data_IF_482825833384
#
_entry.id   IF_482825833384
#
_cell.length_a   1.000
_cell.length_b   1.000
_cell.length_c   1.000
_cell.angle_alpha   90.00
_cell.angle_beta   90.00
_cell.angle_gamma   90.00
#
_symmetry.space_group_name_H-M   'P 1'
#
loop_
_entity.id
_entity.type
_entity.pdbx_description
1 polymer ?
#
# COMPACT_ATOMS: atom_id res chain seq x y z
N UNK A 1 -41.94 5.37 -15.19
CA UNK A 1 -43.12 6.13 -15.60
C UNK A 1 -43.02 7.63 -14.87
N UNK A 2 -42.07 7.34 -13.61
CA UNK A 2 -41.87 8.84 -12.66
C UNK A 2 -41.18 10.03 -13.31
N UNK A 3 -40.26 9.47 -14.15
CA UNK A 3 -39.27 10.38 -14.96
C UNK A 3 -40.35 11.57 -15.61
N UNK A 4 -41.06 10.77 -16.50
CA UNK A 4 -42.05 11.60 -17.60
C UNK A 4 -42.68 12.71 -17.02
N UNK A 5 -43.38 12.40 -15.28
CA UNK A 5 -44.10 13.36 -14.43
C UNK A 5 -43.25 14.37 -14.41
N UNK A 6 -42.10 14.17 -13.89
CA UNK A 6 -40.77 15.20 -13.42
C UNK A 6 -40.36 15.86 -14.81
N UNK A 7 -39.87 15.22 -15.48
CA UNK A 7 -39.80 15.89 -17.12
C UNK A 7 -40.69 16.97 -17.59
N UNK A 8 -42.70 16.73 -17.38
CA UNK A 8 -43.49 17.81 -17.19
C UNK A 8 -43.21 18.64 -16.44
N UNK A 9 -42.78 18.60 -14.94
CA UNK A 9 -43.22 19.32 -14.34
C UNK A 9 -42.12 20.20 -14.15
N UNK A 10 -40.98 20.17 -14.59
CA UNK A 10 -39.45 20.90 -15.24
C UNK A 10 -40.10 21.62 -16.41
N UNK A 11 -41.15 21.41 -17.23
CA UNK A 11 -41.38 21.94 -18.22
C UNK A 11 -42.01 23.21 -18.23
N UNK A 12 -42.84 22.57 -17.03
CA UNK A 12 -43.68 23.72 -16.55
C UNK A 12 -42.96 25.02 -15.24
N UNK A 13 -42.38 24.65 -15.02
CA UNK A 13 -41.04 25.44 -13.97
C UNK A 13 -39.68 25.12 -13.91
N UNK A 14 -38.95 25.46 -14.40
CA UNK A 14 -37.63 25.27 -14.38
C UNK A 14 -36.89 25.56 -13.30
N UNK A 15 -37.57 26.14 -12.00
CA UNK A 15 -36.80 26.51 -11.24
C UNK A 15 -36.78 25.25 -9.72
N UNK A 16 -37.55 24.50 -10.10
CA UNK A 16 -38.60 23.50 -8.99
C UNK A 16 -37.03 22.58 -8.94
N UNK A 17 -36.14 22.83 -7.78
CA UNK A 17 -35.01 21.95 -7.53
C UNK A 17 -35.00 20.77 -7.09
N UNK A 18 -35.98 20.66 -6.23
CA UNK A 18 -36.59 19.35 -5.55
C UNK A 18 -36.69 18.17 -6.89
N UNK A 19 -37.28 18.76 -8.30
CA UNK A 19 -37.62 17.80 -8.80
C UNK A 19 -36.95 17.32 -9.87
N UNK A 20 -35.81 18.10 -9.85
CA UNK A 20 -34.14 17.83 -10.83
C UNK A 20 -33.74 16.95 -9.81
N UNK A 21 -33.90 16.44 -8.24
CA UNK A 21 -33.44 15.59 -7.55
C UNK A 21 -34.43 14.04 -7.70
N UNK A 22 -35.28 14.13 -7.46
CA UNK A 22 -36.32 13.25 -7.63
C UNK A 22 -36.31 13.18 -9.41
N UNK A 23 -36.04 13.28 -10.00
CA UNK A 23 -36.22 12.60 -11.70
C UNK A 23 -34.39 11.71 -11.56
N UNK A 24 -33.75 12.51 -10.79
CA UNK A 24 -32.08 11.93 -10.64
C UNK A 24 -32.51 10.59 -9.84
N UNK A 25 -33.02 10.42 -8.63
CA UNK A 25 -33.34 9.59 -7.46
C UNK A 25 -34.27 8.22 -9.23
N UNK A 26 -34.94 8.83 -10.14
CA UNK A 26 -35.73 7.84 -11.19
C UNK A 26 -34.89 7.13 -11.73
N UNK A 27 -33.97 7.81 -12.60
CA UNK A 27 -32.93 7.48 -13.14
C UNK A 27 -31.47 6.44 -12.29
N UNK A 28 -31.44 6.84 -11.31
CA UNK A 28 -30.91 6.07 -10.17
C UNK A 28 -31.33 4.50 -10.37
N UNK A 29 -32.78 4.48 -9.95
CA UNK A 29 -33.72 3.22 -10.41
C UNK A 29 -33.31 2.82 -11.57
N UNK A 30 -33.15 3.51 -12.64
CA UNK A 30 -33.26 2.81 -14.15
C UNK A 30 -31.22 2.25 -14.47
N UNK A 31 -30.62 2.69 -13.47
CA UNK A 31 -29.11 2.48 -13.49
C UNK A 31 -28.55 3.53 -14.33
N UNK A 32 -29.07 4.21 -14.84
CA UNK A 32 -28.79 5.88 -15.73
C UNK A 32 -28.51 6.99 -14.75
N UNK A 33 -27.02 6.11 -14.59
CA UNK A 33 -26.07 7.23 -13.84
C UNK A 33 -25.64 8.61 -14.38
N UNK A 34 -25.85 8.66 -15.87
CA UNK A 34 -25.34 9.73 -16.69
C UNK A 34 -26.31 10.26 -16.53
N UNK A 35 -27.39 10.36 -16.55
CA UNK A 35 -29.00 11.30 -16.61
C UNK A 35 -29.07 11.82 -14.88
N UNK A 36 -28.69 10.54 -14.44
CA UNK A 36 -28.86 10.44 -12.62
C UNK A 36 -27.81 11.88 -12.35
N UNK A 37 -27.00 12.31 -12.81
CA UNK A 37 -25.46 12.59 -12.51
C UNK A 37 -25.85 14.35 -13.30
N UNK A 38 -26.26 14.08 -14.19
CA UNK A 38 -26.94 15.62 -14.89
C UNK A 38 -27.79 16.45 -14.17
N UNK A 39 -28.95 15.41 -13.91
CA UNK A 39 -30.20 16.30 -13.08
C UNK A 39 -29.44 16.89 -11.40
N UNK A 40 -28.75 15.99 -10.88
CA UNK A 40 -28.24 16.33 -9.44
C UNK A 40 -27.00 17.65 -9.64
N UNK A 41 -26.22 17.51 -10.80
CA UNK A 41 -25.89 18.80 -11.19
C UNK A 41 -26.48 19.76 -11.24
N UNK A 42 -27.24 20.10 -11.75
CA UNK A 42 -29.04 20.66 -11.61
C UNK A 42 -28.62 21.84 -10.89
N UNK A 43 -29.69 20.43 -10.05
CA UNK A 43 -30.12 20.48 -8.58
C UNK A 43 -28.51 21.76 -8.02
N UNK A 44 -27.15 20.98 -7.86
CA UNK A 44 -26.69 21.76 -7.27
C UNK A 44 -26.34 22.89 -7.56
N UNK A 45 -26.20 23.24 -8.74
CA UNK A 45 -25.77 24.40 -9.47
C UNK A 45 -27.11 25.71 -9.27
N UNK A 46 -28.42 25.59 -8.39
CA UNK A 46 -29.32 26.25 -8.50
C UNK A 46 -28.90 26.66 -6.50
N UNK A 47 -28.40 25.42 -5.98
CA UNK A 47 -28.25 25.77 -4.19
C UNK A 47 -26.67 25.21 -4.06
N UNK A 48 -25.77 25.51 -4.09
CA UNK A 48 -24.53 25.30 -3.68
C UNK A 48 -24.10 25.14 -2.68
N UNK A 49 -24.65 25.65 -1.52
CA UNK A 49 -24.84 25.49 -0.36
C UNK A 49 -25.19 24.16 0.20
N UNK A 50 -26.33 23.39 -0.56
CA UNK A 50 -26.77 21.96 -0.37
C UNK A 50 -25.58 20.76 0.05
N UNK A 51 -24.89 20.75 0.71
CA UNK A 51 -23.99 19.03 0.64
C UNK A 51 -24.99 18.37 0.73
N UNK A 52 -25.87 17.75 0.45
CA UNK A 52 -26.76 16.86 0.43
C UNK A 52 -26.56 16.46 -1.21
N UNK A 53 -26.60 17.59 -2.28
CA UNK A 53 -26.31 17.14 -3.71
C UNK A 53 -25.16 16.63 -3.96
N UNK A 54 -23.70 17.42 -3.59
CA UNK A 54 -22.78 16.21 -2.94
C UNK A 54 -22.73 15.24 -2.62
N UNK A 55 -23.04 15.08 -1.76
CA UNK A 55 -23.05 13.96 -0.80
C UNK A 55 -23.74 12.31 -2.22
N UNK A 56 -25.01 12.92 -2.57
CA UNK A 56 -25.73 12.28 -3.75
C UNK A 56 -24.87 11.86 -5.27
N UNK A 57 -24.13 12.73 -5.30
CA UNK A 57 -22.90 12.93 -6.92
C UNK A 57 -21.98 12.07 -6.69
N UNK A 58 -21.82 11.92 -5.22
CA UNK A 58 -20.35 10.99 -5.21
C UNK A 58 -20.77 9.72 -4.64
N UNK A 59 -22.12 9.39 -4.29
CA UNK A 59 -22.64 8.33 -4.31
C UNK A 59 -23.07 7.79 -5.98
N UNK A 60 -23.70 8.41 -6.77
CA UNK A 60 -24.12 7.92 -7.66
C UNK A 60 -22.65 7.85 -8.35
N UNK A 61 -21.57 8.68 -8.89
CA UNK A 61 -20.17 8.01 -9.25
C UNK A 61 -19.91 7.00 -8.69
N UNK A 62 -19.85 6.71 -7.15
CA UNK A 62 -19.78 5.61 -6.42
C UNK A 62 -20.38 4.25 -7.37
N UNK A 63 -22.13 3.99 -7.71
CA UNK A 63 -22.33 3.36 -7.96
C UNK A 63 -22.05 3.39 -9.21
N UNK A 64 -22.11 4.15 -10.41
CA UNK A 64 -21.40 3.96 -11.51
C UNK A 64 -19.82 3.11 -11.49
N UNK A 65 -19.24 3.57 -11.12
CA UNK A 65 -17.50 3.33 -10.75
C UNK A 65 -17.91 2.01 -10.70
N UNK A 66 -18.41 1.35 -9.49
CA UNK A 66 -18.94 -0.13 -9.31
C UNK A 66 -19.37 -0.71 -9.94
N UNK A 67 -20.44 -0.77 -10.88
CA UNK A 67 -20.45 -1.29 -12.32
C UNK A 67 -19.61 -1.04 -13.10
N UNK A 68 -18.95 -0.56 -13.32
CA UNK A 68 -17.69 -0.51 -14.39
C UNK A 68 -16.64 -1.75 -14.05
N UNK A 69 -16.41 -1.05 -12.49
CA UNK A 69 -15.16 -2.14 -11.96
C UNK A 69 -15.80 -3.76 -11.99
N UNK A 70 -16.90 -3.98 -11.70
CA UNK A 70 -17.82 -5.71 -12.24
C UNK A 70 -17.54 -5.75 -13.51
N UNK A 71 -18.05 -5.11 -14.56
CA UNK A 71 -17.41 -5.47 -15.45
C UNK A 71 -16.12 -5.22 -16.08
N UNK A 72 -15.40 -5.00 -15.69
CA UNK A 72 -13.70 -4.81 -15.68
C UNK A 72 -13.29 -3.98 -16.50
N UNK A 73 -14.24 -2.70 -16.45
CA UNK A 73 -13.30 -1.83 -17.62
C UNK A 73 -12.79 -0.32 -16.37
N UNK A 74 -11.74 -1.42 -15.30
CA UNK A 74 -10.90 -0.75 -14.50
C UNK A 74 -10.51 1.02 -14.75
N UNK A 75 -10.01 1.00 -16.26
CA UNK A 75 -9.90 2.07 -16.24
C UNK A 75 -10.89 3.34 -16.73
N UNK A 76 -11.83 3.21 -17.06
CA UNK A 76 -13.15 3.88 -16.77
C UNK A 76 -13.97 4.32 -15.18
N UNK A 77 -13.99 2.91 -14.50
CA UNK A 77 -13.66 2.77 -12.99
C UNK A 77 -13.57 3.51 -12.42
N UNK A 78 -11.79 4.17 -12.69
CA UNK A 78 -10.75 4.59 -12.29
C UNK A 78 -11.41 6.00 -12.19
N UNK A 79 -11.26 6.50 -13.72
CA UNK A 79 -11.61 7.85 -13.94
C UNK A 79 -12.84 8.21 -13.00
N UNK A 80 -13.96 7.28 -12.92
CA UNK A 80 -15.19 7.75 -11.65
C UNK A 80 -15.08 8.03 -10.87
N UNK A 81 -14.49 7.12 -9.97
CA UNK A 81 -13.81 6.96 -8.94
C UNK A 81 -12.73 8.34 -8.33
N UNK A 82 -12.39 9.11 -9.28
CA UNK A 82 -11.12 9.76 -9.14
C UNK A 82 -12.10 10.81 -9.26
N UNK A 83 -13.66 11.25 -9.93
CA UNK A 83 -14.23 12.03 -9.71
C UNK A 83 -14.92 12.25 -8.49
N UNK A 84 -15.11 11.62 -7.82
CA UNK A 84 -15.83 11.13 -6.53
C UNK A 84 -15.18 11.53 -5.49
N UNK A 85 -13.78 11.02 -5.68
CA UNK A 85 -12.77 11.41 -4.87
C UNK A 85 -12.47 12.73 -4.85
N UNK A 86 -12.82 13.49 -6.19
CA UNK A 86 -12.52 14.93 -6.12
C UNK A 86 -14.23 15.85 -5.61
N UNK A 87 -15.02 15.26 -5.03
CA UNK A 87 -16.15 15.98 -4.29
C UNK A 87 -16.09 15.71 -3.40
N UNK A 88 -15.34 14.61 -2.65
CA UNK A 88 -15.31 13.99 -0.82
C UNK A 88 -13.77 13.92 -0.80
N UNK A 89 -13.27 14.22 -0.79
CA UNK A 89 -11.33 13.93 -0.36
C UNK A 89 -10.92 13.20 0.79
N UNK A 90 -11.63 13.64 1.73
CA UNK A 90 -11.66 13.19 3.22
C UNK A 90 -12.48 11.43 3.10
N UNK A 91 -13.46 11.47 2.34
CA UNK A 91 -13.84 9.96 1.96
C UNK A 91 -12.85 8.63 1.70
N UNK A 92 -12.14 7.87 2.62
CA UNK A 92 -11.47 6.91 2.38
C UNK A 92 -11.97 6.07 0.93
N UNK A 93 -13.19 5.54 1.05
CA UNK A 93 -13.85 4.70 0.32
C UNK A 93 -13.50 5.16 -0.82
N UNK A 94 -13.60 6.11 -1.36
CA UNK A 94 -13.10 6.30 -3.10
C UNK A 94 -11.18 6.19 -3.27
N UNK A 95 -10.57 6.27 -2.66
CA UNK A 95 -9.49 6.25 -2.25
C UNK A 95 -8.85 4.66 -2.62
N UNK A 96 -9.74 3.60 -2.05
CA UNK A 96 -9.45 2.28 -2.32
C UNK A 96 -9.77 2.18 -3.15
N UNK A 97 -11.35 2.39 -3.89
CA UNK A 97 -11.65 1.88 -4.95
C UNK A 97 -10.64 2.54 -6.05
N UNK A 98 -9.76 3.35 -6.31
CA UNK A 98 -9.17 3.74 -6.80
C UNK A 98 -7.76 3.15 -7.05
N UNK A 99 -7.31 2.58 -5.93
CA UNK A 99 -6.12 1.53 -5.68
C UNK A 99 -6.24 0.12 -6.01
N UNK A 100 -7.81 -0.18 -5.78
CA UNK A 100 -8.00 -1.37 -6.27
C UNK A 100 -8.26 -1.73 -8.23
N UNK A 101 -8.59 -0.20 -9.04
CA UNK A 101 -8.49 -0.15 -10.09
C UNK A 101 -6.91 -0.22 -10.81
N UNK A 102 -6.12 0.34 -10.02
CA UNK A 102 -4.84 0.79 -10.44
C UNK A 102 -4.18 -0.90 -10.22
N UNK A 103 -4.54 -1.65 -9.41
CA UNK A 103 -4.00 -2.58 -9.00
C UNK A 103 -4.24 -3.68 -10.06
N UNK A 104 -5.46 -3.93 -10.39
CA UNK A 104 -6.59 -4.46 -11.22
C UNK A 104 -5.81 -4.55 -13.03
N UNK A 105 -5.26 -2.95 -12.86
CA UNK A 105 -4.76 -2.56 -14.37
C UNK A 105 -3.04 -2.46 -14.00
N UNK A 106 -2.59 -3.04 -13.38
CA UNK A 106 -1.43 -3.71 -12.92
C UNK A 106 -0.43 -2.37 -12.76
N UNK A 107 -1.22 -0.66 -12.54
CA UNK A 107 -0.45 0.28 -12.63
C UNK A 107 0.06 -0.13 -11.25
N UNK A 108 1.11 -0.37 -11.06
CA UNK A 108 1.84 -0.24 -9.70
C UNK A 108 2.99 0.88 -8.87
N UNK A 109 3.07 1.54 -9.79
CA UNK A 109 3.61 2.54 -9.61
C UNK A 109 3.01 3.80 -9.46
N UNK A 110 1.72 3.90 -10.03
CA UNK A 110 0.63 4.96 -10.29
C UNK A 110 0.17 4.83 -8.39
N UNK A 111 -0.17 3.22 -8.21
CA UNK A 111 -0.91 3.04 -6.97
C UNK A 111 -0.19 3.20 -5.75
N UNK A 112 1.20 3.11 -5.79
CA UNK A 112 2.10 3.24 -4.80
C UNK A 112 2.48 4.95 -4.32
N UNK A 113 2.20 5.82 -5.66
CA UNK A 113 2.26 7.11 -5.47
C UNK A 113 0.70 7.52 -5.06
N UNK A 114 0.16 7.21 -5.09
CA UNK A 114 -1.57 7.35 -4.31
C UNK A 114 -1.43 6.99 -3.07
N UNK A 115 -0.76 5.84 -2.87
CA UNK A 115 -0.77 5.00 -1.39
C UNK A 115 -0.31 5.97 -0.05
N UNK A 116 1.22 6.49 -1.13
CA UNK A 116 2.11 7.71 -0.14
C UNK A 116 1.55 9.07 -0.02
N UNK A 117 0.77 9.09 -1.04
CA UNK A 117 -0.15 10.62 -0.75
C UNK A 117 -0.98 10.37 0.67
N UNK A 118 -1.59 9.41 0.42
CA UNK A 118 -2.95 9.09 1.42
C UNK A 118 -1.92 8.88 3.06
N UNK A 119 -1.07 8.35 3.11
CA UNK A 119 0.25 8.40 4.05
C UNK A 119 0.65 9.33 4.54
N UNK A 120 1.17 10.51 3.64
CA UNK A 120 1.37 11.54 4.31
C UNK A 120 0.72 12.66 4.18
N UNK A 121 -1.04 12.03 3.95
CA UNK A 121 -2.06 12.88 4.82
C UNK A 121 -2.67 12.66 5.72
N UNK A 122 -2.02 11.38 6.93
CA UNK A 122 -2.45 10.66 7.80
C UNK A 122 -4.03 10.21 7.86
N UNK A 123 -4.17 9.68 6.67
CA UNK A 123 -5.21 9.27 6.52
C UNK A 123 -5.35 7.50 5.99
N UNK A 124 -3.77 7.06 6.05
CA UNK A 124 -3.35 5.52 6.11
C UNK A 124 -4.19 4.46 6.65
N UNK A 125 -5.07 3.62 6.78
CA UNK A 125 -5.22 2.69 7.38
C UNK A 125 -4.39 1.72 7.72
N UNK A 126 -4.19 0.70 8.95
CA UNK A 126 -3.82 -0.41 8.23
C UNK A 126 -3.54 -1.54 7.13
N UNK A 127 -4.73 -1.38 6.36
CA UNK A 127 -5.12 -2.10 5.41
C UNK A 127 -3.66 -1.35 3.98
N UNK A 128 -3.81 0.09 4.44
CA UNK A 128 -3.11 0.94 3.31
C UNK A 128 -1.52 0.77 3.49
N UNK A 129 -1.14 0.48 4.63
CA UNK A 129 0.58 0.33 4.76
C UNK A 129 0.93 -1.06 4.41
N UNK A 130 -0.25 -2.11 4.77
CA UNK A 130 -0.20 -3.42 4.57
C UNK A 130 -0.19 -3.49 3.02
N UNK A 131 -1.03 -3.02 2.41
CA UNK A 131 -1.00 -2.92 0.73
C UNK A 131 0.22 -2.00 0.27
N UNK A 132 0.80 -0.92 0.70
CA UNK A 132 2.22 -0.44 0.44
C UNK A 132 3.40 -1.21 0.67
N UNK A 133 3.15 -1.71 1.83
CA UNK A 133 4.18 -3.01 2.11
C UNK A 133 4.54 -3.87 1.19
N UNK A 134 3.21 -4.70 0.61
CA UNK A 134 3.29 -5.59 -0.79
C UNK A 134 4.04 -5.11 -1.59
N UNK A 135 3.36 -3.87 -2.60
CA UNK A 135 3.70 -3.11 -3.71
C UNK A 135 5.63 -3.25 -3.88
N UNK A 136 6.16 -2.57 -2.30
CA UNK A 136 7.20 -2.85 -1.70
C UNK A 136 8.07 -3.86 -2.09
N UNK A 137 7.27 -4.98 -1.61
CA UNK A 137 7.96 -6.19 -1.31
C UNK A 137 7.71 -6.57 -2.72
N UNK A 138 7.20 -6.49 -3.70
CA UNK A 138 7.02 -6.78 -5.11
C UNK A 138 8.54 -6.41 -6.11
N UNK A 139 8.47 -4.19 -5.42
CA UNK A 139 9.63 -4.11 -5.95
C UNK A 139 11.41 -4.59 -5.63
N UNK A 140 10.93 -4.73 -4.61
CA UNK A 140 12.49 -5.91 -3.85
C UNK A 140 12.58 -4.50 -3.07
N UNK A 141 11.92 -3.63 -2.18
CA UNK A 141 12.36 -2.92 -1.94
C UNK A 141 11.79 -3.11 -0.11
N UNK A 142 12.95 -4.20 0.50
CA UNK A 142 12.67 -5.22 1.32
C UNK A 142 12.39 -4.21 3.08
N UNK A 143 13.67 -3.16 3.08
CA UNK A 143 13.58 -2.08 4.25
C UNK A 143 12.50 -1.65 4.24
N UNK A 144 11.81 -1.05 3.64
CA UNK A 144 10.49 -0.60 3.35
C UNK A 144 9.60 -0.82 3.41
N UNK A 145 8.99 -2.18 3.07
CA UNK A 145 7.81 -2.84 3.25
C UNK A 145 8.20 -3.59 4.68
N UNK A 146 9.62 -3.50 5.75
CA UNK A 146 9.62 -4.08 6.91
C UNK A 146 8.59 -2.71 7.78
N UNK A 147 9.44 -1.72 7.51
CA UNK A 147 8.74 -0.42 8.12
C UNK A 147 7.31 -0.55 7.97
N UNK A 148 6.56 -0.46 6.88
CA UNK A 148 5.13 -0.34 6.40
C UNK A 148 4.42 -1.73 7.81
N UNK A 149 5.08 -2.80 7.28
CA UNK A 149 4.36 -4.16 8.28
C UNK A 149 4.38 -3.63 9.57
N UNK A 150 5.93 -3.03 10.11
CA UNK A 150 5.47 -2.97 11.75
C UNK A 150 4.75 -1.91 11.92
N UNK A 151 4.37 -0.52 11.15
CA UNK A 151 3.56 0.70 11.13
C UNK A 151 2.38 0.17 10.87
N UNK A 152 1.59 -1.22 10.48
CA UNK A 152 0.48 -1.63 9.81
C UNK A 152 -0.09 -1.88 11.24
N UNK A 153 1.14 -2.77 11.76
CA UNK A 153 0.97 -3.76 13.30
C UNK A 153 0.85 -2.90 14.78
N UNK A 154 1.16 -1.52 14.57
CA UNK A 154 1.44 -0.62 15.44
C UNK A 154 -0.34 0.32 15.45
N UNK A 155 -0.86 0.05 14.40
CA UNK A 155 -2.49 0.48 13.92
C UNK A 155 -3.61 -0.68 14.37
N UNK A 156 -2.78 -2.17 14.09
CA UNK A 156 -3.95 -2.96 14.24
C UNK A 156 -2.67 -4.26 14.80
N UNK A 157 -2.41 -4.95 16.11
CA UNK A 157 -1.78 -5.55 16.92
C UNK A 157 -2.11 -6.85 16.02
N UNK A 158 -3.27 -7.28 15.78
CA UNK A 158 -3.94 -8.45 15.87
C UNK A 158 -3.92 -8.92 13.91
N UNK A 159 -3.61 -7.70 13.25
CA UNK A 159 -3.53 -8.04 11.60
C UNK A 159 -3.09 -9.59 11.58
N UNK A 160 -3.62 -10.40 10.42
CA UNK A 160 -2.88 -11.09 10.68
C UNK A 160 -2.17 -11.46 9.61
N UNK A 161 -2.28 -11.02 8.32
CA UNK A 161 -1.47 -10.49 7.24
C UNK A 161 -0.54 -9.72 7.40
N UNK A 162 -0.50 -8.95 7.99
CA UNK A 162 0.64 -8.06 8.42
C UNK A 162 1.65 -9.47 9.20
N UNK A 163 1.22 -9.42 10.75
CA UNK A 163 2.08 -10.47 11.19
C UNK A 163 3.11 -11.35 9.77
N UNK A 164 1.92 -12.16 9.26
CA UNK A 164 2.48 -13.43 8.32
C UNK A 164 3.62 -13.11 7.66
N UNK A 165 3.14 -12.30 7.15
CA UNK A 165 4.13 -11.13 6.17
C UNK A 165 5.32 -10.71 6.98
N UNK A 166 5.38 -10.03 8.24
CA UNK A 166 6.94 -9.97 8.90
C UNK A 166 7.52 -10.82 8.95
N UNK A 167 6.88 -12.12 9.64
CA UNK A 167 7.27 -13.36 10.02
C UNK A 167 8.10 -14.18 8.88
N UNK A 168 7.54 -13.88 7.68
CA UNK A 168 8.19 -14.22 6.67
C UNK A 168 9.78 -13.01 6.50
N UNK A 169 9.39 -12.84 6.67
CA UNK A 169 10.79 -11.45 6.24
C UNK A 169 11.78 -11.62 7.07
N UNK A 170 11.65 -12.07 8.73
CA UNK A 170 12.46 -12.02 9.65
C UNK A 170 12.75 -13.73 9.58
N UNK A 171 11.85 -14.37 8.96
CA UNK A 171 12.55 -15.98 8.58
C UNK A 171 13.87 -15.78 7.55
N UNK A 172 13.61 -15.09 6.64
CA UNK A 172 14.26 -14.91 5.33
C UNK A 172 15.42 -14.60 6.12
N UNK A 173 15.48 -13.38 6.89
CA UNK A 173 16.41 -12.29 7.22
C UNK A 173 17.50 -13.87 7.93
N UNK A 174 16.89 -14.14 8.90
CA UNK A 174 17.68 -15.72 9.71
C UNK A 174 18.38 -16.71 8.97
N UNK A 175 17.74 -16.98 7.61
CA UNK A 175 18.57 -17.61 6.52
C UNK A 175 19.05 -17.14 6.32
N UNK A 176 19.53 -16.10 5.47
CA UNK A 176 20.53 -15.04 5.19
C UNK A 176 21.11 -15.27 5.88
N UNK A 177 21.41 -14.99 7.19
CA UNK A 177 22.12 -15.02 8.05
C UNK A 177 23.15 -16.25 8.66
N UNK A 178 22.63 -17.33 8.32
CA UNK A 178 22.92 -18.41 8.17
C UNK A 178 23.97 -18.99 6.88
N UNK A 179 23.58 -18.45 5.98
CA UNK A 179 24.00 -18.36 4.73
C UNK A 179 25.44 -17.59 4.77
N UNK A 180 24.91 -16.21 5.34
CA UNK A 180 26.18 -15.45 5.54
C UNK A 180 27.26 -16.09 6.57
N UNK A 181 27.39 -16.69 7.39
CA UNK A 181 28.03 -17.57 8.48
C UNK A 181 28.68 -18.49 7.63
N UNK A 182 28.00 -20.15 7.32
CA UNK A 182 28.64 -20.57 6.60
C UNK A 182 29.63 -20.20 5.38
N UNK A 183 29.48 -19.16 4.42
CA UNK A 183 29.87 -18.86 3.54
C UNK A 183 31.25 -17.99 3.85
N UNK A 184 30.94 -17.06 5.38
CA UNK A 184 32.48 -16.45 5.78
C UNK A 184 33.27 -17.57 6.30
N UNK A 185 32.91 -18.82 7.43
CA UNK A 185 33.61 -20.09 7.26
C UNK A 185 34.61 -20.54 6.26
N UNK A 186 33.86 -20.92 4.53
CA UNK A 186 34.00 -21.45 3.29
C UNK A 186 35.42 -19.76 3.14
N UNK A 187 35.82 -18.87 3.92
CA UNK A 187 36.55 -17.67 3.14
C UNK A 187 36.05 -16.54 1.92
N UNK A 188 34.54 -17.41 1.88
CA UNK A 188 33.47 -16.12 0.57
C UNK A 188 33.18 -14.57 1.00
N UNK A 189 34.19 -14.06 1.46
CA UNK A 189 33.67 -13.13 2.49
C UNK A 189 33.01 -12.27 1.94
N UNK A 190 33.15 -12.02 0.26
CA UNK A 190 32.16 -11.24 -0.67
C UNK A 190 30.76 -11.53 -0.83
N UNK A 191 30.39 -12.92 -0.57
CA UNK A 191 29.02 -13.32 -1.19
C UNK A 191 28.63 -13.39 0.68
N UNK A 192 29.51 -13.54 1.92
CA UNK A 192 28.89 -13.69 3.17
C UNK A 192 28.33 -12.28 3.44
N UNK A 193 28.62 -10.82 2.56
CA UNK A 193 28.68 -9.66 2.70
C UNK A 193 27.41 -9.51 2.18
N UNK A 194 27.30 -10.15 0.73
CA UNK A 194 25.68 -9.60 0.50
C UNK A 194 24.71 -10.61 1.05
N UNK A 195 24.88 -11.62 1.35
CA UNK A 195 23.81 -12.25 2.26
C UNK A 195 23.87 -11.68 4.00
N UNK A 196 24.55 -10.96 4.12
CA UNK A 196 24.36 -9.95 5.72
C UNK A 196 23.32 -8.80 5.22
N UNK A 197 23.30 -8.03 4.13
CA UNK A 197 22.90 -6.72 3.35
C UNK A 197 21.63 -7.12 3.22
N UNK A 198 21.55 -8.62 2.74
CA UNK A 198 19.91 -9.21 2.58
C UNK A 198 19.31 -9.64 3.82
N UNK A 199 19.82 -9.82 4.81
CA UNK A 199 19.50 -9.66 6.42
C UNK A 199 19.19 -8.60 7.21
N UNK A 200 20.03 -7.52 6.88
CA UNK A 200 19.86 -6.48 7.03
C UNK A 200 18.82 -5.78 6.72
N UNK A 201 18.29 -5.83 5.30
CA UNK A 201 17.12 -5.52 4.65
C UNK A 201 15.73 -5.74 4.68
N UNK A 202 15.22 -7.14 5.04
CA UNK A 202 14.45 -7.86 5.98
C UNK A 202 14.18 -7.85 7.04
N UNK A 203 15.41 -7.43 7.74
CA UNK A 203 15.14 -7.20 9.59
C UNK A 203 16.59 -6.40 10.03
N UNK A 204 15.79 -5.01 10.01
CA UNK A 204 16.14 -3.59 9.71
C UNK A 204 16.76 -3.56 11.53
N UNK A 205 16.10 -4.14 12.46
CA UNK A 205 15.89 -3.64 13.93
C UNK A 205 16.97 -4.80 14.67
N UNK A 206 17.49 -5.93 13.94
CA UNK A 206 18.19 -6.81 14.56
C UNK A 206 19.53 -6.68 14.69
N UNK A 207 20.06 -6.23 15.77
CA UNK A 207 21.21 -5.92 16.35
C UNK A 207 22.56 -6.92 15.39
N UNK A 208 22.18 -8.44 15.67
CA UNK A 208 23.07 -9.71 15.51
C UNK A 208 23.58 -9.18 14.03
N UNK A 209 22.74 -8.89 13.28
CA UNK A 209 23.15 -8.23 12.04
C UNK A 209 24.04 -7.60 11.86
N UNK A 210 24.21 -6.08 12.29
CA UNK A 210 25.54 -5.57 12.48
C UNK A 210 26.29 -5.62 12.94
N UNK A 211 26.39 -6.58 14.08
CA UNK A 211 27.80 -7.15 14.96
C UNK A 211 28.41 -8.50 13.30
N UNK A 212 27.61 -9.25 13.36
CA UNK A 212 28.29 -9.81 11.76
C UNK A 212 29.10 -9.35 10.94
N UNK A 213 28.15 -8.15 10.45
CA UNK A 213 28.93 -7.36 9.30
C UNK A 213 30.01 -6.60 9.55
N UNK A 214 30.19 -6.44 10.73
CA UNK A 214 31.55 -5.45 11.22
C UNK A 214 32.65 -7.01 11.95
N UNK A 215 32.17 -7.61 12.40
CA UNK A 215 33.38 -8.90 13.15
C UNK A 215 33.59 -9.18 11.76
N UNK A 216 32.69 -10.02 10.27
CA UNK A 216 32.99 -10.55 9.54
C UNK A 216 34.03 -10.11 8.48
N UNK A 217 34.03 -8.47 8.79
CA UNK A 217 34.93 -7.74 7.65
C UNK A 217 36.45 -7.67 8.30
N UNK A 218 36.15 -7.39 9.88
CA UNK A 218 37.74 -7.05 10.59
C UNK A 218 38.09 -8.14 11.20
N UNK A 219 38.07 -9.52 11.22
CA UNK A 219 38.33 -10.53 12.06
C UNK A 219 38.83 -11.20 10.87
N UNK A 220 38.32 -11.31 9.50
CA UNK A 220 38.38 -12.22 8.17
C UNK A 220 40.22 -11.23 7.69
N UNK A 221 39.92 -9.79 8.10
CA UNK A 221 41.51 -9.09 7.95
C UNK A 221 42.69 -9.54 8.34
N UNK A 222 42.53 -9.61 10.33
CA UNK A 222 42.91 -9.98 10.98
C UNK A 222 43.92 -11.47 10.89
N UNK A 223 42.54 -12.06 10.54
CA UNK A 223 43.42 -13.86 9.69
C UNK A 223 44.37 -13.51 8.28
N UNK A 224 44.11 -13.02 7.93
CA UNK A 224 44.52 -13.07 6.38
C UNK A 224 46.66 -12.24 6.36
N UNK A 225 46.45 -11.27 7.99
CA UNK A 225 47.94 -10.80 8.34
C UNK A 225 48.21 -11.32 8.87
N UNK A 226 47.35 -12.43 10.22
CA UNK A 226 48.26 -13.55 10.75
C UNK A 226 48.48 -14.59 9.88
N UNK A 227 48.15 -14.76 8.42
CA UNK A 227 48.61 -16.16 7.70
C UNK A 227 49.82 -15.19 7.44
N UNK A 228 49.95 -13.74 6.91
CA UNK A 228 51.37 -13.44 6.18
C UNK A 228 52.57 -13.01 7.18
N UNK A 229 52.11 -13.27 8.47
CA UNK A 229 53.41 -13.18 9.63
C UNK A 229 53.50 -14.16 10.11
N UNK A 230 52.99 -15.50 10.34
CA UNK A 230 52.86 -17.01 10.37
C UNK A 230 53.66 -17.89 9.54
N UNK A 231 54.80 -17.85 9.27
CA UNK A 231 55.40 -18.56 8.63
C UNK A 231 55.93 -19.35 9.49
N UNK A 232 55.05 -19.92 10.91
CA UNK A 232 55.44 -21.10 11.43
C UNK A 232 54.23 -21.72 12.48
N UNK A 233 54.13 -22.67 12.62
CA UNK A 233 53.72 -23.64 13.70
C UNK A 233 52.53 -23.01 14.21
N UNK A 234 51.26 -23.89 14.12
CA UNK A 234 49.66 -23.84 14.22
C UNK A 234 50.14 -24.56 15.61
N UNK A 235 49.65 -23.45 17.12
CA UNK A 235 48.89 -23.75 18.40
C UNK A 235 47.52 -23.46 18.00
N UNK A 236 46.21 -24.06 18.38
CA UNK A 236 45.14 -23.75 18.39
C UNK A 236 44.69 -23.32 19.88
N UNK A 237 44.12 -22.36 20.54
CA UNK A 237 43.79 -21.84 21.95
C UNK A 237 42.27 -22.30 21.65
N UNK A 238 42.15 -23.67 22.63
CA UNK A 238 40.89 -23.63 23.16
C UNK A 238 39.96 -23.13 23.25
N UNK A 239 38.70 -22.65 22.66
CA UNK A 239 37.61 -22.32 23.75
C UNK A 239 37.00 -22.86 24.87
N UNK A 240 37.47 -22.13 25.95
CA UNK A 240 36.75 -22.06 27.00
C UNK A 240 36.11 -20.92 27.27
N UNK A 241 34.96 -21.28 28.04
CA UNK A 241 33.51 -21.02 28.53
C UNK A 241 33.58 -19.44 28.89
N UNK A 242 33.03 -18.50 28.78
CA UNK A 242 33.11 -17.33 29.97
C UNK A 242 31.13 -17.30 29.83
N UNK A 243 30.58 -18.24 31.43
CA UNK A 243 29.50 -18.09 31.91
C UNK A 243 29.65 -15.77 32.85
N UNK A 244 28.76 -15.16 32.26
CA UNK A 244 28.41 -14.26 33.58
C UNK A 244 26.93 -13.63 32.72
#
# INVERSE_FOLDING_TARGET
MSVLFFSRALHLDPKLVDFYVFRAEAFIQLCDFSSALQNLRRAYSYDPGNNKYLNRLAFVLYLQGQCLYELCDFQEALCVFLQASDLQPQNASFSYRCMACLLALKRYHDCLALITREVKQGRASADVYILRARLYNFFQKAKLCYQDLRSALLLDPLHAQAKGLLQKMVDQAKQSLQDASTLAVQGKVHRALKCINCAIENNPLDPNFFFFRYWGTKGLDLLQTCFVVSGGSLNLPRLQSLSL
#
